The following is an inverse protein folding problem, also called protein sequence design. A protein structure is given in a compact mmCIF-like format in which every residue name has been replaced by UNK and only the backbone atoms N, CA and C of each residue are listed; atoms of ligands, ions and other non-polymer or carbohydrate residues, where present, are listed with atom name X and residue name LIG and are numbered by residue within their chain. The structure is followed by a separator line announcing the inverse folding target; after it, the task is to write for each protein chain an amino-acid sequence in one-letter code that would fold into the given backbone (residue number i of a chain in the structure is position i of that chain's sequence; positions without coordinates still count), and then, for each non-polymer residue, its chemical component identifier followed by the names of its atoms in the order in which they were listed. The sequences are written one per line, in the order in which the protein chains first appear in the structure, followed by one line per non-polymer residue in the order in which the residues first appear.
data_IF_266170725801
#
_entry.id   IF_266170725801
#
_cell.length_a   1.000
_cell.length_b   1.000
_cell.length_c   1.000
_cell.angle_alpha   90.00
_cell.angle_beta   90.00
_cell.angle_gamma   90.00
#
_symmetry.space_group_name_H-M   'P 1'
#
loop_
_entity.id
_entity.type
_entity.pdbx_description
1 polymer ?
#
# COMPACT_ATOMS: atom_id res chain seq x y z
N UNK A 1 3.82 -26.50 -13.20
CA UNK A 1 4.24 -25.75 -12.19
C UNK A 1 4.96 -24.17 -12.69
N UNK A 2 4.86 -23.55 -14.02
CA UNK A 2 5.06 -22.57 -14.83
C UNK A 2 3.33 -21.73 -14.95
N UNK A 3 2.25 -22.29 -14.75
CA UNK A 3 1.09 -22.02 -14.50
C UNK A 3 0.91 -21.77 -13.14
N UNK A 4 1.25 -21.66 -12.25
CA UNK A 4 0.93 -21.48 -10.80
C UNK A 4 1.81 -20.64 -10.02
N UNK A 5 2.75 -20.43 -10.93
CA UNK A 5 3.73 -19.57 -11.14
C UNK A 5 3.04 -17.88 -11.14
N UNK A 6 2.50 -17.55 -12.81
CA UNK A 6 2.16 -17.23 -13.53
C UNK A 6 1.00 -16.07 -12.66
N UNK A 7 0.07 -17.54 -12.42
CA UNK A 7 -1.35 -16.41 -11.31
C UNK A 7 -0.57 -15.89 -10.28
N UNK A 8 0.54 -16.75 -9.60
CA UNK A 8 0.77 -15.50 -8.10
C UNK A 8 1.04 -14.11 -8.46
N UNK A 9 2.24 -14.33 -9.79
CA UNK A 9 2.77 -13.23 -9.72
C UNK A 9 1.92 -12.10 -10.30
N UNK A 10 0.79 -12.70 -11.12
CA UNK A 10 -0.54 -11.23 -11.30
C UNK A 10 -1.07 -11.10 -10.10
N UNK A 11 -1.12 -11.55 -9.50
CA UNK A 11 -1.82 -11.66 -8.00
C UNK A 11 -1.05 -10.24 -7.48
N UNK A 12 0.36 -10.49 -7.37
CA UNK A 12 1.22 -9.71 -6.47
C UNK A 12 1.60 -8.72 -7.41
N UNK A 13 1.45 -8.55 -9.15
CA UNK A 13 1.63 -7.31 -9.80
C UNK A 13 0.31 -6.35 -9.82
N UNK A 14 -0.75 -7.55 -9.73
CA UNK A 14 -1.94 -6.37 -9.61
C UNK A 14 -2.24 -5.78 -8.03
N UNK A 15 -1.95 -6.28 -7.27
CA UNK A 15 -1.87 -5.70 -5.72
C UNK A 15 -0.71 -4.62 -5.95
N UNK A 16 0.35 -5.16 -5.87
CA UNK A 16 1.96 -3.90 -5.87
C UNK A 16 1.35 -2.48 -6.69
N UNK A 17 0.73 -2.80 -8.07
CA UNK A 17 0.70 -1.72 -8.64
C UNK A 17 -0.59 -0.83 -8.36
N UNK A 18 -1.65 -1.81 -8.14
CA UNK A 18 -2.81 -0.77 -7.15
C UNK A 18 -2.01 0.13 -6.07
N UNK A 19 -1.60 -0.74 -5.11
CA UNK A 19 -0.91 -0.32 -3.92
C UNK A 19 0.35 1.19 -4.31
N UNK A 20 1.17 0.87 -5.70
CA UNK A 20 1.87 2.03 -6.07
C UNK A 20 1.38 3.47 -5.96
N UNK A 21 0.22 3.49 -6.57
CA UNK A 21 -0.44 4.61 -6.84
C UNK A 21 -1.33 5.42 -5.63
N UNK A 22 -1.42 4.77 -4.41
CA UNK A 22 -1.04 5.38 -3.24
C UNK A 22 -0.16 5.56 -2.02
N UNK A 23 1.15 5.22 -2.54
CA UNK A 23 2.54 5.13 -1.95
C UNK A 23 2.56 7.07 -1.94
N UNK A 24 3.67 7.27 -0.63
CA UNK A 24 3.57 8.24 -0.81
C UNK A 24 5.05 8.70 -1.99
N UNK A 25 5.37 7.69 -2.03
CA UNK A 25 6.62 8.13 -3.74
C UNK A 25 6.01 8.10 -4.97
N UNK A 26 4.57 8.28 -4.68
CA UNK A 26 4.16 9.17 -5.95
C UNK A 26 3.90 10.44 -5.77
N UNK A 27 4.11 11.12 -4.62
CA UNK A 27 3.68 12.54 -3.94
C UNK A 27 4.56 13.19 -2.66
N UNK A 28 5.77 12.19 -2.07
CA UNK A 28 6.84 12.64 -1.34
C UNK A 28 8.48 12.57 -1.79
N UNK A 29 8.37 11.74 -2.63
CA UNK A 29 9.66 11.75 -3.08
C UNK A 29 10.09 12.59 -4.16
N UNK A 30 11.02 13.36 -3.89
CA UNK A 30 11.34 14.24 -5.31
C UNK A 30 11.82 14.00 -6.22
N UNK A 31 12.60 13.04 -6.16
CA UNK A 31 13.40 12.45 -7.47
C UNK A 31 12.54 11.29 -7.80
N UNK A 32 12.06 10.52 -7.66
CA UNK A 32 10.89 9.77 -8.26
C UNK A 32 9.71 10.65 -8.67
N UNK A 33 8.73 11.52 -8.18
CA UNK A 33 7.71 12.42 -8.80
C UNK A 33 8.10 13.37 -9.15
N UNK A 34 9.43 14.04 -9.53
CA UNK A 34 9.68 14.71 -11.05
C UNK A 34 10.10 14.00 -12.08
N UNK A 35 10.52 13.21 -11.94
CA UNK A 35 11.01 11.82 -12.83
C UNK A 35 9.80 11.23 -13.49
N UNK A 36 8.86 11.16 -12.94
CA UNK A 36 7.75 10.88 -13.70
C UNK A 36 6.82 12.40 -13.74
N UNK A 37 6.67 13.01 -13.60
CA UNK A 37 6.04 14.45 -14.09
C UNK A 37 6.54 15.03 -15.71
N UNK A 38 8.38 14.14 -16.02
CA UNK A 38 8.70 14.78 -17.05
C UNK A 38 8.52 14.16 -17.95
N UNK A 39 7.65 13.35 -17.90
CA UNK A 39 7.34 11.86 -18.59
C UNK A 39 8.82 11.83 -19.55
N UNK A 40 8.23 10.65 -21.06
CA UNK A 40 9.37 10.05 -21.39
C UNK A 40 9.69 8.75 -21.27
N UNK A 41 10.97 8.82 -21.77
CA UNK A 41 11.81 6.87 -21.47
C UNK A 41 12.28 6.61 -19.74
N UNK A 42 12.60 7.94 -19.14
CA UNK A 42 13.24 7.87 -18.19
C UNK A 42 12.01 7.98 -16.81
N UNK A 43 10.88 8.83 -17.15
CA UNK A 43 9.46 8.11 -16.40
C UNK A 43 8.45 7.07 -16.83
N UNK A 44 9.06 6.33 -17.63
CA UNK A 44 8.54 4.79 -18.11
C UNK A 44 9.40 4.10 -17.03
N UNK A 45 10.50 4.18 -17.22
CA UNK A 45 11.46 3.44 -16.47
C UNK A 45 11.24 3.39 -14.92
N UNK A 46 11.33 4.71 -14.33
CA UNK A 46 10.88 5.37 -12.74
C UNK A 46 9.79 4.16 -12.54
N UNK A 47 8.23 4.48 -13.14
CA UNK A 47 7.27 3.51 -13.00
C UNK A 47 7.38 2.19 -12.87
N UNK A 48 8.10 1.62 -14.20
CA UNK A 48 8.30 0.00 -14.11
C UNK A 48 8.87 -0.46 -13.07
N UNK A 49 10.03 0.54 -12.46
CA UNK A 49 10.61 -0.13 -11.41
C UNK A 49 10.22 0.09 -9.86
N UNK A 50 8.95 0.94 -10.02
CA UNK A 50 8.51 1.27 -8.68
C UNK A 50 7.79 0.08 -8.58
N UNK A 51 6.41 -0.11 -9.63
CA UNK A 51 5.73 -1.33 -9.77
C UNK A 51 5.96 -2.69 -9.66
N UNK A 52 7.54 -2.88 -9.64
CA UNK A 52 8.21 -3.92 -9.24
C UNK A 52 8.54 -4.06 -7.88
N UNK A 53 9.19 -2.99 -7.63
CA UNK A 53 9.56 -2.68 -6.26
C UNK A 53 8.06 -3.59 -5.43
N UNK A 54 7.02 -2.95 -5.87
CA UNK A 54 5.83 -2.47 -4.95
C UNK A 54 5.36 -4.03 -5.15
N UNK A 55 5.78 -4.62 -5.97
CA UNK A 55 4.98 -6.21 -6.69
C UNK A 55 6.02 -6.84 -5.65
N UNK A 56 7.22 -7.12 -5.81
CA UNK A 56 8.21 -7.56 -4.30
C UNK A 56 7.48 -7.55 -3.08
N UNK A 57 6.85 -6.41 -2.32
CA UNK A 57 6.54 -6.19 -1.33
C UNK A 57 4.86 -6.91 -1.32
N UNK A 58 4.09 -6.80 -2.31
CA UNK A 58 2.78 -7.55 -2.68
C UNK A 58 2.91 -8.99 -2.73
N UNK A 59 3.78 -9.29 -2.94
CA UNK A 59 4.13 -10.92 -3.08
C UNK A 59 4.63 -11.80 -2.00
N UNK A 60 5.52 -10.78 -1.15
CA UNK A 60 5.78 -10.87 0.13
C UNK A 60 4.64 -11.07 1.53
N UNK A 61 3.98 -10.32 1.35
CA UNK A 61 2.86 -9.91 1.75
C UNK A 61 1.63 -11.07 1.58
N UNK A 62 1.62 -11.29 0.55
CA UNK A 62 0.65 -12.41 0.12
C UNK A 62 0.69 -13.65 0.44
N UNK A 63 2.69 -14.10 0.81
CA UNK A 63 3.02 -15.15 1.33
C UNK A 63 2.64 -15.40 2.44
N UNK A 64 2.66 -14.48 3.53
CA UNK A 64 2.81 -14.59 4.33
C UNK A 64 1.22 -14.25 5.40
N UNK A 65 0.49 -13.29 4.64
CA UNK A 65 -0.75 -13.67 4.31
C UNK A 65 -1.29 -14.96 4.95
N UNK A 66 -1.10 -15.91 3.68
CA UNK A 66 -1.75 -16.98 3.51
C UNK A 66 -0.56 -17.83 4.20
N UNK A 67 0.46 -17.97 4.82
CA UNK A 67 0.96 -19.05 5.34
C UNK A 67 0.57 -18.81 6.98
N UNK A 68 0.23 -17.59 7.31
CA UNK A 68 -0.62 -17.48 8.60
C UNK A 68 -1.92 -17.56 8.68
N UNK A 69 -2.65 -17.39 7.33
CA UNK A 69 -3.94 -17.78 7.37
C UNK A 69 -5.41 -16.76 8.21
N UNK A 70 -4.38 -15.33 7.71
CA UNK A 70 -5.14 -14.48 7.56
C UNK A 70 -6.23 -14.04 7.55
N UNK A 71 -7.81 -13.83 8.15
CA UNK A 71 -9.36 -13.90 7.70
C UNK A 71 -9.77 -13.17 8.78
N UNK A 72 -9.50 -11.87 9.67
CA UNK A 72 -10.53 -11.10 10.01
C UNK A 72 -9.62 -9.80 10.24
N UNK A 73 -10.37 -8.87 10.15
CA UNK A 73 -10.02 -7.51 10.51
C UNK A 73 -8.68 -6.96 10.97
N UNK A 74 -8.42 -8.04 12.29
CA UNK A 74 -7.07 -7.46 12.91
C UNK A 74 -6.13 -8.16 11.73
N UNK A 75 -6.12 -8.91 11.23
CA UNK A 75 -5.07 -9.51 10.38
C UNK A 75 -5.02 -9.02 9.12
N UNK A 76 -6.08 -8.33 9.12
CA UNK A 76 -5.65 -7.00 7.75
C UNK A 76 -5.39 -6.07 8.59
N UNK A 77 -5.35 -5.65 9.66
CA UNK A 77 -4.17 -4.28 10.06
C UNK A 77 -2.96 -5.03 9.79
N UNK A 78 -2.47 -6.17 10.66
CA UNK A 78 -1.02 -6.80 10.44
C UNK A 78 -0.58 -6.87 9.08
N UNK A 79 -1.60 -7.10 8.65
CA UNK A 79 -1.00 -7.76 7.11
C UNK A 79 -0.86 -6.12 6.35
N UNK A 80 -1.53 -4.63 6.43
CA UNK A 80 -1.28 -3.68 6.14
C UNK A 80 -0.27 -2.96 6.70
N UNK A 81 0.27 -3.00 8.02
CA UNK A 81 1.35 -2.82 8.91
C UNK A 81 2.75 -3.98 8.47
N UNK A 82 2.81 -5.16 7.88
CA UNK A 82 3.61 -5.93 7.46
C UNK A 82 4.21 -5.06 6.30
N UNK A 83 3.25 -4.66 5.17
CA UNK A 83 3.34 -4.12 3.90
C UNK A 83 4.28 -2.87 4.33
N UNK A 84 3.90 -2.18 4.72
CA UNK A 84 4.33 -0.58 5.59
C UNK A 84 5.98 -0.83 6.07
N UNK A 85 5.98 -1.82 7.06
CA UNK A 85 7.27 -2.63 7.50
C UNK A 85 8.13 -2.72 6.17
N UNK A 86 7.43 -4.01 5.25
CA UNK A 86 8.93 -3.96 3.81
C UNK A 86 8.88 -2.43 3.49
N UNK A 87 8.03 -1.68 3.41
CA UNK A 87 8.46 -0.78 1.93
C UNK A 87 9.08 0.45 2.79
N UNK A 88 8.76 0.37 3.87
CA UNK A 88 10.10 1.44 4.83
C UNK A 88 11.68 0.82 5.55
N UNK A 89 11.49 -0.65 5.08
CA UNK A 89 12.64 -1.11 5.70
C UNK A 89 13.32 -1.24 4.39
N UNK A 90 12.81 -0.66 3.18
CA UNK A 90 13.80 -0.69 2.11
C UNK A 90 14.03 0.93 1.50
N UNK A 91 13.13 1.61 1.95
CA UNK A 91 12.78 3.48 1.72
C UNK A 91 13.97 4.47 3.01
N UNK A 92 13.33 4.36 4.00
CA UNK A 92 13.47 4.97 5.26
C UNK A 92 15.31 5.19 5.27
N UNK A 93 15.90 4.02 4.91
CA UNK A 93 17.63 4.09 4.84
C UNK A 93 17.97 5.20 4.13
N UNK A 94 17.33 5.46 3.07
CA UNK A 94 17.62 6.44 1.98
C UNK A 94 17.08 8.00 2.00
N UNK A 95 16.19 8.24 2.88
CA UNK A 95 15.84 9.52 2.66
C UNK A 95 15.52 9.77 4.23
N UNK A 96 14.99 9.46 5.10
CA UNK A 96 14.81 10.04 6.59
C UNK A 96 15.91 10.12 7.71
N UNK A 97 15.84 11.32 8.14
CA UNK A 97 16.45 11.78 9.05
C UNK A 97 16.32 11.69 10.80
N UNK A 98 15.24 11.38 11.19
CA UNK A 98 14.63 11.08 12.46
C UNK A 98 13.62 9.62 12.49
N UNK A 99 14.32 8.27 12.82
CA UNK A 99 13.89 7.75 13.49
C UNK A 99 13.78 7.81 15.01
N UNK A 100 12.51 7.41 15.39
CA UNK A 100 12.02 5.81 15.19
C UNK A 100 10.93 6.49 14.89
N UNK A 101 10.47 7.78 14.98
CA UNK A 101 9.25 8.50 14.24
C UNK A 101 9.09 7.90 12.64
N UNK A 102 10.28 7.83 12.01
CA UNK A 102 10.43 7.88 10.92
C UNK A 102 9.87 6.37 10.32
N UNK A 103 10.01 5.13 11.18
CA UNK A 103 9.58 3.90 11.33
C UNK A 103 8.06 4.01 11.27
N UNK A 104 7.31 4.60 12.05
CA UNK A 104 6.02 4.44 12.83
C UNK A 104 5.12 5.08 11.86
N UNK A 105 5.44 6.50 11.26
CA UNK A 105 4.40 7.08 10.80
C UNK A 105 4.03 6.43 9.30
N UNK A 106 4.94 6.73 8.22
CA UNK A 106 5.13 6.48 6.59
C UNK A 106 4.66 4.34 6.79
N UNK A 107 5.27 3.87 7.83
CA UNK A 107 4.75 2.01 7.88
C UNK A 107 3.16 1.68 8.28
N UNK A 108 3.02 2.74 9.19
CA UNK A 108 1.28 2.29 10.10
C UNK A 108 0.45 3.41 9.39
N UNK A 109 0.69 4.91 9.63
CA UNK A 109 -0.02 6.44 9.13
C UNK A 109 -0.41 5.91 7.76
N UNK A 110 0.80 5.84 6.70
CA UNK A 110 0.71 5.95 5.32
C UNK A 110 0.33 4.39 4.50
N UNK A 111 1.27 3.93 4.84
CA UNK A 111 1.28 2.43 4.01
C UNK A 111 0.28 1.04 4.24
N UNK A 112 -0.04 1.16 5.75
CA UNK A 112 -1.32 0.46 6.04
C UNK A 112 -2.55 0.58 6.07
N UNK A 113 -2.73 2.22 6.28
CA UNK A 113 -4.21 2.94 6.13
C UNK A 113 -4.38 2.85 4.24
N UNK A 114 -3.25 3.66 3.97
CA UNK A 114 -3.85 4.16 2.19
C UNK A 114 -3.45 3.27 1.64
N UNK A 115 -2.30 2.44 1.51
CA UNK A 115 -1.32 2.41 0.50
C UNK A 115 -2.31 0.42 0.48
N UNK A 116 -2.33 -0.03 1.49
CA UNK A 116 -2.93 -1.52 1.71
C UNK A 116 -4.38 -0.74 1.88
N UNK A 117 -5.26 -0.32 3.17
CA UNK A 117 -6.10 -0.39 3.20
C UNK A 117 -7.33 0.44 2.40
N UNK A 118 -6.71 1.59 1.21
CA UNK A 118 -7.60 1.95 0.41
C UNK A 118 -7.16 0.94 -0.77
N UNK A 119 -6.52 0.77 -1.26
CA UNK A 119 -5.94 -0.09 -2.18
C UNK A 119 -5.83 -1.42 -2.48
N UNK A 120 -6.29 -2.03 -1.16
CA UNK A 120 -6.46 -3.46 -0.69
C UNK A 120 -7.82 -4.04 -0.20
N UNK A 121 -8.36 -3.13 0.37
CA UNK A 121 -9.14 -3.50 1.24
C UNK A 121 -10.49 -2.48 0.83
N UNK A 122 -10.53 -0.79 0.82
CA UNK A 122 -11.65 -0.62 0.90
C UNK A 122 -11.85 -0.47 -1.07
N UNK A 123 -11.39 0.00 -1.37
CA UNK A 123 -11.10 -0.28 -3.06
C UNK A 123 -12.14 -1.46 -3.67
N UNK A 124 -11.87 -2.65 -3.58
CA UNK A 124 -12.26 -3.61 -3.93
C UNK A 124 -13.84 -3.73 -3.44
N UNK A 125 -13.68 -3.61 -1.66
CA UNK A 125 -15.10 -3.50 -1.84
C UNK A 125 -15.92 -2.94 -1.91
N UNK A 126 -15.94 -1.38 -1.94
CA UNK A 126 -16.29 -0.21 -2.98
C UNK A 126 -16.69 -1.13 -4.32
N UNK A 127 -15.87 -1.38 -5.19
CA UNK A 127 -16.08 -1.90 -6.30
C UNK A 127 -17.41 -2.95 -6.83
N UNK A 128 -17.60 -4.03 -5.73
CA UNK A 128 -18.34 -5.17 -5.37
C UNK A 128 -19.72 -4.48 -4.73
N UNK A 129 -19.85 -3.90 -3.60
CA UNK A 129 -20.66 -3.84 -3.11
C UNK A 129 -21.49 -2.21 -2.94
N UNK A 130 -21.10 -1.15 -3.30
CA UNK A 130 -21.42 0.03 -3.70
C UNK A 130 -22.21 0.08 -4.91
N UNK A 131 -22.94 0.76 -5.43
CA UNK A 131 -24.20 1.04 -6.64
C UNK A 131 -23.62 2.07 -7.57
N UNK A 132 -23.88 2.33 -8.56
CA UNK A 132 -23.03 3.24 -9.29
C UNK A 132 -22.89 4.05 -8.68
N UNK A 133 -23.76 5.09 -8.01
CA UNK A 133 -24.09 6.59 -7.99
C UNK A 133 -22.65 6.63 -6.70
N UNK A 134 -22.67 5.89 -5.62
CA UNK A 134 -21.96 5.78 -4.37
C UNK A 134 -20.71 5.38 -5.10
N UNK A 135 -19.95 4.71 -6.08
CA UNK A 135 -19.26 4.06 -6.97
C UNK A 135 -18.72 5.99 -7.52
N UNK A 136 -19.35 6.55 -8.15
CA UNK A 136 -18.81 7.95 -8.84
C UNK A 136 -18.56 8.67 -7.37
N UNK A 137 -19.27 9.00 -6.57
CA UNK A 137 -18.94 9.77 -5.55
C UNK A 137 -18.19 9.72 -4.90
N UNK A 138 -17.77 8.03 -4.40
CA UNK A 138 -16.65 7.79 -3.45
C UNK A 138 -15.01 7.86 -4.73
N UNK A 139 -15.31 7.37 -5.88
CA UNK A 139 -14.03 7.84 -6.79
C UNK A 139 -13.63 9.13 -6.98
N UNK A 140 -15.22 9.98 -7.03
CA UNK A 140 -14.65 11.32 -7.44
C UNK A 140 -13.54 12.15 -5.96
N UNK A 141 -14.41 11.71 -4.53
CA UNK A 141 -13.93 11.87 -3.78
C UNK A 141 -12.27 11.59 -3.35
N UNK A 142 -12.86 10.22 -3.82
CA UNK A 142 -10.85 10.00 -3.43
C UNK A 142 -9.77 10.75 -5.05
N UNK A 143 -10.51 10.95 -6.09
CA UNK A 143 -9.74 11.90 -6.84
C UNK A 143 -8.80 13.26 -6.20
N UNK A 144 -10.05 14.08 -5.75
CA UNK A 144 -10.05 15.34 -5.03
C UNK A 144 -9.37 15.12 -4.00
N UNK A 145 -9.34 14.12 -2.44
CA UNK A 145 -8.26 14.23 -2.11
C UNK A 145 -6.98 13.92 -2.08
N UNK A 146 -6.77 12.80 -3.24
CA UNK A 146 -5.49 12.72 -3.82
C UNK A 146 -4.56 13.81 -4.33
N UNK A 147 -5.67 14.81 -5.01
CA UNK A 147 -4.97 15.63 -5.72
C UNK A 147 -4.10 16.49 -4.24
N UNK A 148 -5.23 17.40 -3.08
CA UNK A 148 -5.19 18.16 -2.12
C UNK A 148 -4.19 16.94 -1.25
N UNK A 149 -3.70 16.00 -1.47
CA UNK A 149 -2.92 15.42 -0.85
C UNK A 149 -1.48 15.27 -1.22
N UNK A 150 -1.52 15.80 -2.58
CA UNK A 150 -0.13 16.31 -3.70
C UNK A 150 0.27 17.52 -2.89
N UNK A 151 -0.79 18.51 -2.83
CA UNK A 151 -0.44 20.35 -2.38
C UNK A 151 -0.28 20.24 -1.05
N UNK A 152 -0.36 19.05 -0.51
CA UNK A 152 -0.25 18.90 1.17
C UNK A 152 1.59 18.53 1.30
N UNK A 153 1.93 17.86 0.66
CA UNK A 153 3.30 17.57 0.96
C UNK A 153 4.19 18.13 0.32
N UNK A 154 4.03 18.90 -1.58
CA UNK A 154 4.62 19.72 -1.76
C UNK A 154 4.84 21.65 -0.81
N UNK A 155 3.68 21.65 -0.05
CA UNK A 155 3.74 22.45 0.52
C UNK A 155 5.04 22.63 1.54
N UNK A 156 5.25 20.67 2.19
CA UNK A 156 6.49 21.15 3.55
C UNK A 156 7.49 21.22 3.26
N UNK A 157 8.35 21.53 2.30
CA UNK A 157 9.74 21.79 1.49
C UNK A 157 9.38 22.81 -0.03
N UNK A 158 10.41 24.19 0.63
CA UNK A 158 10.23 25.08 -0.33
C UNK A 158 10.93 24.66 -1.22
N UNK A 159 11.88 23.66 -1.44
CA UNK A 159 12.60 22.85 -2.76
C UNK A 159 11.71 22.17 -3.54
N UNK A 160 10.49 21.43 -2.99
CA UNK A 160 9.68 20.84 -3.84
C UNK A 160 8.97 22.14 -4.77
N UNK A 161 8.83 21.88 -5.62
CA UNK A 161 8.20 22.43 -7.09
C UNK A 161 6.88 21.54 -7.25
N UNK A 162 5.26 22.04 -7.01
CA UNK A 162 4.25 21.59 -7.44
C UNK A 162 4.64 21.64 -8.97
N UNK A 163 4.26 19.97 -9.44
CA UNK A 163 3.70 19.84 -11.08
C UNK A 163 3.11 20.82 -11.57
N UNK A 164 3.07 22.05 -13.16
CA UNK A 164 2.28 22.62 -13.27
C UNK A 164 1.05 21.50 -13.48
N UNK A 165 -0.30 22.04 -13.82
CA UNK A 165 -1.48 21.00 -14.15
C UNK A 165 -1.78 20.06 -15.22
N UNK A 166 -0.94 20.64 -16.36
CA UNK A 166 -0.67 19.92 -17.58
C UNK A 166 0.09 18.60 -17.23
N UNK A 167 1.07 18.59 -16.17
CA UNK A 167 2.11 17.42 -15.87
C UNK A 167 1.29 16.82 -15.00
N UNK A 168 1.23 17.33 -13.81
CA UNK A 168 0.34 16.68 -12.60
C UNK A 168 -1.32 15.40 -13.65
N UNK A 169 -2.08 16.32 -14.87
CA UNK A 169 -2.91 15.66 -15.26
C UNK A 169 -2.14 14.04 -15.99
N UNK A 170 -0.85 14.75 -16.77
CA UNK A 170 -0.67 13.36 -16.87
C UNK A 170 -0.24 12.43 -15.70
N UNK A 171 0.60 12.44 -14.92
CA UNK A 171 1.11 11.96 -13.75
C UNK A 171 -0.76 11.35 -13.60
N UNK A 172 -1.85 11.72 -13.17
CA UNK A 172 -2.96 11.12 -12.69
C UNK A 172 -3.63 10.00 -13.79
N UNK A 173 -3.19 10.72 -15.11
CA UNK A 173 -4.02 9.40 -15.82
C UNK A 173 -2.39 8.31 -15.88
N UNK A 174 -1.50 8.40 -15.89
CA UNK A 174 -0.82 7.26 -15.93
C UNK A 174 -1.22 6.50 -14.85
N UNK A 175 -0.97 6.99 -13.53
CA UNK A 175 -1.64 6.34 -11.97
C UNK A 175 -3.06 5.75 -12.05
N UNK A 176 -3.59 6.56 -12.55
CA UNK A 176 -5.21 5.68 -12.78
C UNK A 176 -5.09 4.81 -13.94
N UNK A 177 -4.26 4.60 -14.60
CA UNK A 177 -4.31 3.26 -15.50
C UNK A 177 -3.57 2.56 -15.14
N UNK A 178 -2.56 2.77 -14.38
CA UNK A 178 -1.88 1.46 -13.42
C UNK A 178 -2.91 0.93 -12.55
N UNK A 179 -3.17 1.87 -11.76
CA UNK A 179 -4.57 1.58 -10.84
C UNK A 179 -5.37 0.06 -11.22
N UNK A 180 -6.41 0.73 -12.32
CA UNK A 180 -7.23 0.16 -13.02
C UNK A 180 -6.93 -1.04 -13.46
N UNK A 181 -5.50 -1.19 -14.67
CA UNK A 181 -4.71 -2.18 -14.51
C UNK A 181 -4.52 -3.39 -13.62
N UNK A 182 -3.82 -3.30 -12.48
CA UNK A 182 -3.37 -3.55 -11.36
C UNK A 182 -4.88 -4.39 -10.95
N UNK A 183 -6.03 -3.15 -10.74
CA UNK A 183 -7.20 -3.95 -10.09
C UNK A 183 -7.67 -5.04 -11.08
N UNK A 184 -7.59 -4.61 -12.56
CA UNK A 184 -8.45 -5.79 -13.24
C UNK A 184 -7.26 -7.17 -13.72
N UNK A 185 -5.97 -6.62 -13.18
CA UNK A 185 -5.20 -8.10 -13.22
C UNK A 185 -5.59 -9.04 -11.80
N UNK A 186 -5.49 -8.25 -10.40
CA UNK A 186 -5.96 -8.71 -9.49
C UNK A 186 -6.86 -9.70 -9.21
N UNK A 187 -8.03 -9.25 -9.66
CA UNK A 187 -9.65 -9.44 -10.06
C UNK A 187 -10.24 -10.67 -10.93
N UNK A 188 -8.49 -11.10 -11.23
CA UNK A 188 -8.76 -12.52 -12.77
C UNK A 188 -9.29 -13.72 -11.91
N UNK A 189 -10.20 -14.89 -12.35
CA UNK A 189 -9.98 -15.88 -11.51
C UNK A 189 -8.85 -16.52 -11.66
N UNK A 190 -7.88 -16.36 -12.82
CA UNK A 190 -6.90 -17.16 -12.79
C UNK A 190 -5.61 -16.41 -11.67
N UNK A 191 -5.85 -15.22 -11.14
CA UNK A 191 -5.07 -14.23 -10.29
C UNK A 191 -5.01 -14.86 -9.32
N UNK A 192 -5.32 -16.36 -9.06
CA UNK A 192 -5.30 -17.22 -7.90
C UNK A 192 -3.65 -17.34 -6.55
N UNK A 193 -3.57 -16.82 -5.81
CA UNK A 193 -2.54 -16.84 -4.73
C UNK A 193 -2.63 -18.77 -3.75
N UNK A 194 -1.77 -19.12 -3.97
CA UNK A 194 -1.42 -20.16 -2.95
C UNK A 194 0.03 -20.72 -3.17
N UNK A 195 0.61 -20.34 -2.30
CA UNK A 195 2.47 -20.49 -2.11
C UNK A 195 2.72 -21.69 -1.53
N UNK A 196 3.59 -22.38 -2.34
CA UNK A 196 4.04 -23.69 -1.87
C UNK A 196 5.71 -23.26 -1.18
N UNK A 197 5.97 -24.57 -0.59
CA UNK A 197 7.72 -24.22 -0.19
C UNK A 197 8.62 -23.37 -1.21
N UNK A 198 8.73 -23.42 -1.92
CA UNK A 198 9.68 -22.28 -2.38
C UNK A 198 9.11 -20.82 -2.88
N UNK A 199 7.72 -20.13 -3.06
CA UNK A 199 7.16 -19.38 -2.79
C UNK A 199 7.92 -18.73 -1.34
N UNK A 200 7.19 -19.50 -0.50
CA UNK A 200 8.21 -18.84 1.04
C UNK A 200 9.25 -18.87 1.28
N UNK A 201 10.19 -19.69 0.32
CA UNK A 201 11.94 -19.28 0.37
C UNK A 201 11.96 -18.73 -0.76
N UNK A 202 11.44 -17.94 -1.80
CA UNK A 202 11.49 -16.40 -2.60
C UNK A 202 11.05 -15.65 -1.39
N UNK A 203 10.05 -15.78 -0.80
CA UNK A 203 9.67 -14.41 -0.06
C UNK A 203 10.34 -14.12 0.88
N UNK A 204 11.25 -14.69 1.66
CA UNK A 204 11.95 -14.78 2.51
C UNK A 204 13.46 -14.10 1.98
N UNK A 205 13.83 -14.63 0.70
CA UNK A 205 14.83 -14.50 0.17
C UNK A 205 14.77 -12.83 -0.26
N UNK A 206 13.72 -12.21 -1.23
CA UNK A 206 12.82 -10.76 -1.13
C UNK A 206 13.38 -9.98 0.04
N UNK A 207 12.88 -10.32 1.05
CA UNK A 207 13.28 -9.79 2.48
C UNK A 207 14.40 -9.37 2.72
N UNK A 208 14.99 -9.93 2.55
CA UNK A 208 16.90 -9.86 3.04
C UNK A 208 16.59 -8.36 2.36
N UNK A 209 17.19 -7.93 1.06
CA UNK A 209 17.80 -6.60 0.52
C UNK A 209 17.16 -5.67 1.61
N UNK A 210 15.61 -5.69 2.25
CA UNK A 210 15.12 -4.48 2.52
C UNK A 210 15.61 -4.69 4.28
N UNK A 211 15.68 -5.71 4.54
CA UNK A 211 16.47 -6.11 6.24
C UNK A 211 17.71 -5.70 6.18
N UNK A 212 18.47 -5.82 5.30
CA UNK A 212 19.91 -5.45 4.81
C UNK A 212 20.27 -4.28 4.98
N UNK A 213 19.44 -3.18 4.06
CA UNK A 213 19.19 -1.94 4.39
C UNK A 213 19.00 -0.91 5.17
N UNK A 214 18.20 -1.85 6.27
CA UNK A 214 17.68 -0.87 6.99
C UNK A 214 18.98 -1.39 8.38
N UNK A 215 19.28 -2.26 8.43
CA UNK A 215 20.40 -2.74 9.14
C UNK A 215 21.62 -1.88 8.61
N UNK A 216 21.82 -1.43 7.76
CA UNK A 216 23.19 -0.47 7.49
C UNK A 216 23.00 0.79 8.16
N UNK A 217 21.96 1.52 7.69
CA UNK A 217 21.45 2.55 7.81
C UNK A 217 20.95 2.91 9.35
N UNK A 218 20.29 1.89 10.13
CA UNK A 218 19.56 2.30 11.52
C UNK A 218 20.57 1.96 12.41
N UNK A 219 21.38 0.93 11.94
CA UNK A 219 22.71 0.69 13.10
C UNK A 219 22.12 -0.05 14.20
N UNK A 220 22.18 -0.03 15.18
CA UNK A 220 21.58 -0.59 16.58
C UNK A 220 20.27 -0.20 16.62
N UNK A 221 19.62 0.65 16.45
CA UNK A 221 18.23 1.23 16.19
C UNK A 221 17.20 -0.16 15.11
N UNK A 222 17.66 -0.20 14.29
CA UNK A 222 17.23 -1.26 13.64
C UNK A 222 16.63 -2.45 14.14
N UNK A 223 17.39 -2.76 15.49
CA UNK A 223 16.75 -3.92 16.20
C UNK A 223 15.21 -3.86 16.92
N UNK A 224 14.86 -2.55 17.00
CA UNK A 224 13.74 -2.06 17.48
C UNK A 224 12.64 -2.23 16.28
N UNK A 225 13.31 -1.89 14.90
CA UNK A 225 12.69 -1.70 13.44
C UNK A 225 11.91 -3.38 13.07
N UNK A 226 12.63 -4.41 13.74
CA UNK A 226 13.14 -5.95 13.60
C UNK A 226 12.27 -6.57 14.34
N UNK A 227 12.10 -5.72 16.08
CA UNK A 227 10.99 -6.30 16.70
C UNK A 227 9.72 -5.96 16.48
N UNK A 228 9.20 -5.08 16.17
CA UNK A 228 8.13 -4.70 15.45
C UNK A 228 7.69 -5.28 14.15
N UNK A 229 8.61 -5.80 13.69
CA UNK A 229 8.28 -7.12 12.45
C UNK A 229 7.76 -8.00 13.03
N UNK A 230 8.82 -8.72 14.03
CA UNK A 230 8.61 -10.00 14.51
C UNK A 230 6.98 -10.28 15.31
N UNK A 231 6.76 -8.82 16.67
CA UNK A 231 5.42 -8.77 16.75
C UNK A 231 4.70 -9.25 16.27
N UNK A 232 4.39 -8.20 15.08
CA UNK A 232 3.46 -7.95 13.74
C UNK A 232 3.30 -9.58 13.18
N UNK A 233 4.25 -10.26 12.65
CA UNK A 233 4.11 -11.63 12.06
C UNK A 233 3.65 -12.78 13.07
N UNK A 234 4.05 -12.76 14.70
CA UNK A 234 4.30 -13.29 15.50
C UNK A 234 2.37 -12.71 15.84
N UNK A 235 1.89 -12.18 15.98
CA UNK A 235 0.08 -11.84 16.15
C UNK A 235 -0.09 -11.96 14.87
N UNK A 236 -0.19 -12.09 13.75
CA UNK A 236 -0.82 -12.39 12.86
C UNK A 236 -0.50 -14.19 12.49
N UNK A 237 0.23 -15.06 12.74
CA UNK A 237 0.61 -16.23 12.98
C UNK A 237 -0.63 -16.78 14.45
N UNK A 238 -0.95 -16.31 15.24
CA UNK A 238 -1.58 -16.38 16.28
C UNK A 238 -3.55 -16.38 16.16
N UNK A 239 -3.37 -15.24 15.06
CA UNK A 239 -5.11 -15.05 14.96
C UNK A 239 -5.23 -15.77 13.90
N UNK A 240 -4.72 -16.73 12.59
CA UNK A 240 -5.10 -17.38 11.56
C UNK A 240 -4.94 -18.83 12.28
N UNK A 241 -4.89 -19.18 13.51
CA UNK A 241 -5.00 -20.47 13.85
C UNK A 241 -6.44 -21.11 14.20
N UNK A 242 -7.72 -20.97 13.52
CA UNK A 242 -8.84 -21.34 14.01
C UNK A 242 -9.83 -20.64 13.35
N UNK A 243 -9.52 -19.91 11.91
CA UNK A 243 -10.58 -19.44 11.56
C UNK A 243 -11.19 -20.37 10.14
N UNK A 244 -12.47 -21.04 9.70
CA UNK A 244 -13.26 -21.55 8.51
C UNK A 244 -12.58 -20.95 7.50
N UNK A 245 -12.98 -21.67 6.64
CA UNK A 245 -12.58 -21.58 5.16
C UNK A 245 -13.91 -20.12 4.72
N UNK A 246 -12.76 -19.30 3.73
CA UNK A 246 -13.26 -18.00 2.86
C UNK A 246 -14.09 -18.17 1.74
N UNK A 247 -15.47 -18.23 1.26
CA UNK A 247 -16.12 -17.97 0.13
C UNK A 247 -15.05 -17.15 -0.49
N UNK A 248 -14.76 -17.35 -1.87
CA UNK A 248 -14.07 -16.57 -2.49
C UNK A 248 -15.20 -15.25 -3.13
N UNK A 249 -14.72 -14.10 -2.89
CA UNK A 249 -15.62 -13.01 -2.95
C UNK A 249 -15.84 -12.76 -4.72
N UNK A 250 -17.05 -12.33 -4.97
CA UNK A 250 -17.76 -12.01 -6.47
C UNK A 250 -16.43 -11.34 -6.96
N UNK A 251 -16.53 -10.96 -8.19
CA UNK A 251 -16.04 -10.63 -8.71
C UNK A 251 -16.12 -9.22 -8.99
N UNK A 252 -15.87 -8.26 -9.04
CA UNK A 252 -16.53 -6.73 -9.57
C UNK A 252 -16.86 -7.08 -10.80
N UNK A 253 -18.01 -5.98 -11.20
CA UNK A 253 -18.43 -6.10 -12.55
C UNK A 253 -17.76 -4.91 -13.65
N UNK A 254 -17.31 -5.20 -14.60
CA UNK A 254 -17.15 -5.12 -15.75
C UNK A 254 -17.04 -3.27 -15.48
N UNK A 255 -18.41 -3.16 -15.88
CA UNK A 255 -18.50 -1.46 -15.63
C UNK A 255 -17.85 -0.47 -13.94
N UNK A 256 -17.45 -1.28 -13.46
CA UNK A 256 -16.89 -0.83 -12.00
C UNK A 256 -14.98 -0.48 -12.36
N UNK A 257 -14.56 -1.17 -12.95
CA UNK A 257 -12.89 -0.68 -13.90
C UNK A 257 -12.92 0.78 -14.47
N UNK A 258 -14.25 0.84 -15.42
CA UNK A 258 -14.51 1.82 -16.24
C UNK A 258 -14.78 3.14 -15.31
N UNK A 259 -15.27 2.89 -14.13
CA UNK A 259 -15.85 3.77 -13.33
C UNK A 259 -14.84 4.29 -12.47
N UNK A 260 -13.68 3.79 -12.05
CA UNK A 260 -12.78 3.55 -11.60
C UNK A 260 -11.96 5.02 -12.35
N UNK A 261 -12.08 5.37 -13.91
CA UNK A 261 -11.51 6.30 -14.33
C UNK A 261 -12.19 7.44 -13.94
N UNK A 262 -13.18 7.48 -13.19
CA UNK A 262 -13.46 9.25 -12.40
C UNK A 262 -12.43 9.41 -11.54
N UNK A 263 -11.69 8.18 -10.59
CA UNK A 263 -10.36 8.68 -10.14
C UNK A 263 -9.32 9.79 -10.34
N UNK A 264 -8.92 9.45 -11.83
CA UNK A 264 -7.99 10.23 -11.68
C UNK A 264 -8.40 11.66 -12.67
N UNK A 265 -9.96 11.43 -13.47
CA UNK A 265 -10.22 12.43 -14.01
C UNK A 265 -10.54 13.72 -12.95
N UNK A 266 -10.82 13.32 -11.81
CA UNK A 266 -11.71 14.26 -11.15
C UNK A 266 -9.68 14.53 -9.95
N UNK A 267 -9.37 13.88 -10.00
CA UNK A 267 -7.77 14.23 -9.43
C UNK A 267 -7.28 15.49 -10.57
N UNK A 268 -7.28 15.28 -11.90
CA UNK A 268 -6.71 16.08 -12.63
C UNK A 268 -7.41 17.64 -12.86
N UNK A 269 -8.61 17.82 -12.85
CA UNK A 269 -10.00 18.98 -12.50
C UNK A 269 -9.55 19.17 -10.85
N UNK A 270 -9.80 18.40 -9.98
CA UNK A 270 -9.27 18.86 -8.75
C UNK A 270 -7.72 19.98 -8.43
N UNK A 271 -6.83 19.56 -8.87
CA UNK A 271 -5.75 19.97 -8.44
C UNK A 271 -5.50 21.51 -9.14
N UNK A 272 -6.11 22.43 -10.21
CA UNK A 272 -5.56 23.67 -10.45
C UNK A 272 -6.42 24.23 -9.16
N UNK A 273 -7.58 23.74 -8.39
CA UNK A 273 -8.55 24.57 -8.06
C UNK A 273 -8.04 24.86 -6.14
N UNK A 274 -7.42 23.14 -5.74
CA UNK A 274 -6.75 23.31 -4.94
C UNK A 274 -5.82 24.59 -4.26
N UNK A 275 -6.17 25.41 -3.32
CA UNK A 275 -4.70 26.31 -3.04
C UNK A 275 -3.68 25.57 -2.36
N UNK A 276 -2.79 26.14 -2.27
CA UNK A 276 -1.66 24.90 -1.19
C UNK A 276 -1.85 25.18 0.20
N UNK A 277 -2.18 24.75 1.23
CA UNK A 277 -1.72 24.82 1.98
C UNK A 277 -0.78 25.39 2.88
N UNK A 278 -0.68 26.21 4.19
CA UNK A 278 0.15 26.56 4.72
C UNK A 278 1.16 25.45 5.17
N UNK A 279 2.67 25.75 5.00
CA UNK A 279 3.91 24.96 5.68
C UNK A 279 3.21 24.28 7.08
N UNK A 280 3.42 22.76 7.18
CA UNK A 280 3.01 22.19 8.75
C UNK A 280 2.02 21.92 8.72
N UNK A 281 0.85 22.35 7.87
CA UNK A 281 -0.76 21.30 7.93
C UNK A 281 -0.34 20.05 7.11
N UNK A 282 0.86 19.21 7.02
CA UNK A 282 0.68 17.65 7.13
C UNK A 282 0.43 17.24 8.00
N UNK A 283 1.12 17.95 9.19
CA UNK A 283 1.04 17.26 10.71
C UNK A 283 -0.15 17.12 11.27
N UNK A 284 -1.43 17.98 10.77
CA UNK A 284 -2.64 17.87 11.37
C UNK A 284 -3.50 16.78 10.81
N UNK A 285 -2.55 16.04 9.45
CA UNK A 285 -3.57 14.92 9.10
C UNK A 285 -2.73 13.69 9.39
N UNK A 286 -1.05 13.93 9.36
CA UNK A 286 -0.37 12.69 10.24
C UNK A 286 -0.47 12.06 11.18
N UNK A 287 -0.54 13.33 12.10
CA UNK A 287 -0.71 12.43 13.77
C UNK A 287 -1.67 12.08 14.05
N UNK A 288 -2.89 12.19 13.80
CA UNK A 288 -4.17 11.96 13.61
C UNK A 288 -3.94 10.49 13.34
N UNK A 289 -3.67 10.08 12.21
CA UNK A 289 -3.93 9.31 11.09
C UNK A 289 -2.68 8.02 11.83
N UNK A 290 -1.79 8.60 12.33
CA UNK A 290 -0.50 7.70 12.88
C UNK A 290 -1.13 7.26 14.25
N UNK A 291 -1.62 8.03 14.97
CA UNK A 291 -2.57 7.61 16.07
C UNK A 291 -3.74 6.64 15.89
N UNK A 292 -4.11 7.04 15.15
CA UNK A 292 -5.48 5.81 14.99
C UNK A 292 -4.98 4.79 14.36
N UNK A 293 -3.84 4.23 13.21
CA UNK A 293 -3.30 3.59 12.69
C UNK A 293 -2.52 2.71 13.99
N UNK A 294 -1.75 3.25 14.47
CA UNK A 294 -0.82 2.83 15.97
C UNK A 294 -1.69 1.77 17.07
N UNK A 295 -3.04 2.49 17.24
CA UNK A 295 -4.16 2.59 18.59
C UNK A 295 -4.49 0.69 17.53
N UNK A 296 -4.90 0.92 15.97
CA UNK A 296 -5.69 -0.37 15.30
C UNK A 296 -4.35 -2.13 15.53
N UNK A 297 -3.08 -1.03 15.17
CA UNK A 297 -1.97 -1.91 15.54
C UNK A 297 -2.00 -2.49 16.72
N UNK A 298 -1.82 -1.98 17.72
CA UNK A 298 -1.33 -2.73 19.11
C UNK A 298 -2.98 -3.07 19.31
N UNK A 299 -4.36 -2.40 19.03
CA UNK A 299 -5.42 -3.87 19.45
C UNK A 299 -5.21 -4.75 18.86
N UNK A 300 -5.05 -4.50 17.68
CA UNK A 300 -4.71 -6.52 16.73
C UNK A 300 -3.86 -6.85 17.63
N UNK A 301 -3.05 -6.81 17.93
CA UNK A 301 -1.49 -7.12 18.80
C UNK A 301 -2.39 -7.86 20.31
N UNK A 302 -2.78 -6.79 20.88
CA UNK A 302 -3.68 -7.22 22.20
C UNK A 302 -4.38 -8.20 21.89
N UNK A 303 -5.10 -8.15 20.94
CA UNK A 303 -6.03 -9.64 20.50
C UNK A 303 -5.35 -10.47 20.50
N UNK A 304 -3.89 -10.73 19.34
CA UNK A 304 -3.53 -12.09 19.71
C UNK A 304 -3.00 -12.46 20.91
N UNK A 305 -2.77 -12.04 21.96
CA UNK A 305 -2.33 -12.48 23.28
C UNK A 305 -3.60 -13.03 24.18
N UNK A 306 -4.40 -12.48 23.87
CA UNK A 306 -6.11 -13.21 24.68
C UNK A 306 -6.32 -13.95 23.58
N UNK A 307 -6.16 -14.51 22.15
CA UNK A 307 -6.64 -15.15 21.48
C UNK A 307 -5.87 -17.00 22.26
N UNK A 308 -7.04 -17.67 23.14
CA UNK A 308 -7.07 -19.04 23.53
C UNK A 308 -7.62 -19.94 22.22
N UNK A 309 -6.47 -20.62 21.91
CA UNK A 309 -6.56 -21.57 20.89
C UNK A 309 -8.07 -22.50 20.88
N UNK A 310 -9.20 -22.67 20.50
CA UNK A 310 -9.87 -23.26 21.03
C UNK A 310 -10.37 -24.93 20.38
N UNK A 311 -8.31 -25.41 20.50
CA UNK A 311 -8.11 -26.60 20.60
C UNK A 311 -7.72 -27.00 21.93
N UNK A 312 -7.77 -26.63 22.71
CA UNK A 312 -7.42 -26.71 23.97
C UNK A 312 -8.77 -27.25 24.97
N UNK A 313 -9.78 -27.09 24.38
CA UNK A 313 -11.10 -27.70 25.15
C UNK A 313 -11.77 -29.08 24.75
#
# INVERSE_FOLDING_TARGET
MAEGVARRGAAALGGGAAGFVFSELVFLNEGPVARLTEGGAEALSVLIEFVLIYTGFAYVTLVVLWSCGARDWRSLVLSGALMGWLIEGALIPLVYEAPPISFVWPSLGWHMTITFGVAWVALPWVMRNAGWGSQLAIYSGAGFAWAGWGHLFFAEDAAMTLPGPAAFSGLAAVAGLVLIAGRWLADRPWAGFSPGRADRVFAALLSVPPAVAMGLAAGPVALAFFALVAVTLWAMARHGAGAPDVTHPALPAPAAYLRLGVFPLSAALAFPLIPGPPAGWSFVVILPLTALATLAWLAAILGAIRYRSRAAR
#
